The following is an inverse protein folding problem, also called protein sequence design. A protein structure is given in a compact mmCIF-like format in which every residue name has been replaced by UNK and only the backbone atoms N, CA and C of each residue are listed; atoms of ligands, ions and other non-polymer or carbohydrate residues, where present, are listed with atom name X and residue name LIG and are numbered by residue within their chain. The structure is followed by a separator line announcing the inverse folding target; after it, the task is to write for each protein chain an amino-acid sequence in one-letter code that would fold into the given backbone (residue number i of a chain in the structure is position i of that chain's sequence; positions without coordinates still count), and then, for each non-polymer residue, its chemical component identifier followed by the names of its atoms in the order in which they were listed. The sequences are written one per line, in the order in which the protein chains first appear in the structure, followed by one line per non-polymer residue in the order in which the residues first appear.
data_IF_656654058824
#
_entry.id   IF_656654058824
#
_cell.length_a   1.000
_cell.length_b   1.000
_cell.length_c   1.000
_cell.angle_alpha   90.00
_cell.angle_beta   90.00
_cell.angle_gamma   90.00
#
_symmetry.space_group_name_H-M   'P 1'
#
loop_
_entity.id
_entity.type
_entity.pdbx_description
1 polymer ?
#
# COMPACT_ATOMS: atom_id res chain seq x y z
N UNK A 1 -3.96 15.79 -29.91
CA UNK A 1 -3.58 14.83 -29.10
C UNK A 1 -2.58 15.78 -27.60
N UNK A 2 -2.64 16.00 -26.97
CA UNK A 2 -1.68 16.63 -26.02
C UNK A 2 -1.22 15.32 -25.25
N UNK A 3 -0.01 15.41 -25.45
CA UNK A 3 1.03 13.77 -24.47
C UNK A 3 1.57 15.00 -23.49
N UNK A 4 1.10 14.57 -22.14
CA UNK A 4 1.63 14.79 -21.01
C UNK A 4 3.08 14.73 -20.51
N UNK A 5 3.93 14.49 -21.55
CA UNK A 5 5.64 13.76 -21.26
C UNK A 5 5.97 13.39 -20.33
N UNK A 6 4.95 12.20 -19.18
CA UNK A 6 5.17 11.67 -18.44
C UNK A 6 6.75 10.84 -18.25
N UNK A 7 7.95 11.36 -16.95
CA UNK A 7 8.79 10.62 -16.60
C UNK A 7 8.82 9.59 -15.64
N UNK A 8 9.51 8.42 -15.09
CA UNK A 8 9.49 7.91 -13.47
C UNK A 8 9.61 9.24 -12.64
N UNK A 9 9.56 8.85 -11.83
CA UNK A 9 9.64 10.08 -10.15
C UNK A 9 10.05 9.27 -9.37
N UNK A 10 9.39 8.05 -8.72
CA UNK A 10 10.02 7.35 -7.51
C UNK A 10 9.30 6.07 -7.96
N UNK A 11 10.43 5.28 -7.12
CA UNK A 11 10.23 3.70 -6.83
C UNK A 11 9.28 3.87 -5.69
N UNK A 12 8.42 3.09 -5.22
CA UNK A 12 7.42 2.81 -3.74
C UNK A 12 7.64 1.02 -3.40
N UNK A 13 8.24 0.81 -2.77
CA UNK A 13 8.26 -0.66 -2.29
C UNK A 13 7.86 -0.72 -1.24
N UNK A 14 7.49 -2.44 -0.63
CA UNK A 14 6.81 -2.49 0.52
C UNK A 14 6.77 -4.34 0.38
N UNK A 15 6.59 -4.37 1.40
CA UNK A 15 5.99 -5.90 1.73
C UNK A 15 4.45 -6.34 1.89
N UNK A 16 4.11 -7.25 1.45
CA UNK A 16 2.59 -7.62 1.01
C UNK A 16 2.28 -8.91 1.85
N UNK A 17 1.34 -9.37 2.80
CA UNK A 17 0.72 -10.21 3.22
C UNK A 17 -0.60 -9.70 2.30
N UNK A 18 -1.18 -10.99 1.58
CA UNK A 18 -2.40 -11.49 1.12
C UNK A 18 -3.41 -12.31 0.95
N UNK A 19 -4.48 -12.08 1.87
CA UNK A 19 -5.85 -13.40 1.82
C UNK A 19 -6.78 -13.33 1.03
N UNK A 20 -7.56 -14.33 0.95
CA UNK A 20 -8.43 -14.20 -0.31
C UNK A 20 -9.80 -15.06 0.60
N UNK A 21 -10.50 -14.62 0.63
CA UNK A 21 -12.06 -15.73 0.98
C UNK A 21 -13.08 -15.28 -0.32
N UNK A 22 -13.71 -16.26 -0.37
CA UNK A 22 -14.58 -16.45 -1.85
C UNK A 22 -15.52 -15.84 -1.31
N UNK A 23 -16.46 -16.50 -0.35
CA UNK A 23 -17.83 -15.47 0.37
C UNK A 23 -17.69 -13.62 -0.31
N UNK A 24 -18.14 -13.03 -0.79
CA UNK A 24 -18.28 -11.81 -0.94
C UNK A 24 -16.94 -11.38 -1.93
N UNK A 25 -16.38 -12.14 -2.42
CA UNK A 25 -14.80 -11.88 -2.84
C UNK A 25 -13.86 -11.07 -2.40
N UNK A 26 -13.78 -11.44 -1.01
CA UNK A 26 -13.36 -10.82 0.10
C UNK A 26 -11.68 -10.57 -0.42
N UNK A 27 -10.67 -9.66 -0.94
CA UNK A 27 -9.25 -9.70 -0.45
C UNK A 27 -9.03 -8.52 0.66
N UNK A 28 -7.92 -9.13 1.34
CA UNK A 28 -7.68 -8.61 2.21
C UNK A 28 -5.63 -8.48 2.09
N UNK A 29 -5.29 -7.10 2.49
CA UNK A 29 -3.90 -7.09 1.99
C UNK A 29 -3.42 -6.25 3.55
N UNK A 30 -1.85 -6.59 3.71
CA UNK A 30 -1.42 -5.96 4.68
C UNK A 30 0.20 -5.49 4.07
N UNK A 31 0.25 -4.42 3.77
CA UNK A 31 1.51 -3.32 3.51
C UNK A 31 1.98 -3.12 4.63
N UNK A 32 3.51 -3.33 4.45
CA UNK A 32 4.37 -2.81 5.53
C UNK A 32 5.67 -2.20 5.07
N UNK A 33 6.69 -1.73 5.89
CA UNK A 33 7.79 -0.91 5.49
C UNK A 33 7.79 -0.81 4.04
N UNK A 34 7.02 0.37 4.14
CA UNK A 34 6.94 0.92 2.58
C UNK A 34 8.28 2.34 2.69
N UNK A 35 8.61 1.66 1.35
CA UNK A 35 9.92 2.87 1.41
C UNK A 35 9.57 3.42 -0.35
N UNK A 36 10.17 4.61 -0.02
CA UNK A 36 10.03 5.76 -1.40
C UNK A 36 11.79 5.62 -1.59
N UNK A 37 12.06 5.50 -2.99
CA UNK A 37 13.72 5.91 -3.64
C UNK A 37 13.26 7.00 -4.99
N UNK A 38 14.15 8.17 -4.81
CA UNK A 38 14.06 8.53 -6.50
C UNK A 38 14.93 8.38 -7.44
N UNK A 39 15.60 6.71 -7.09
CA UNK A 39 16.83 6.48 -7.73
C UNK A 39 15.94 5.18 -8.99
N UNK A 40 15.05 6.05 -9.81
CA UNK A 40 13.96 5.24 -10.94
C UNK A 40 14.86 5.04 -11.76
N UNK A 41 16.35 4.64 -11.71
CA UNK A 41 16.95 4.31 -12.56
C UNK A 41 17.77 2.61 -12.08
N UNK A 42 17.23 2.50 -11.02
CA UNK A 42 17.19 1.17 -9.77
C UNK A 42 16.26 0.22 -9.78
N UNK A 43 15.33 0.20 -10.81
CA UNK A 43 13.92 -0.61 -10.69
C UNK A 43 13.97 -1.68 -10.36
N UNK A 44 14.84 -2.52 -10.77
CA UNK A 44 15.29 -3.91 -10.98
C UNK A 44 16.21 -4.19 -9.91
N UNK A 45 16.78 -3.86 -9.23
CA UNK A 45 17.99 -4.05 -8.43
C UNK A 45 16.76 -4.74 -7.13
N UNK A 46 17.26 -5.68 -6.47
CA UNK A 46 16.48 -7.02 -5.63
C UNK A 46 16.44 -6.23 -4.53
N UNK A 47 16.89 -4.71 -4.33
CA UNK A 47 16.68 -4.05 -2.56
C UNK A 47 16.96 -2.48 -3.16
N UNK A 48 16.34 -1.58 -2.72
CA UNK A 48 16.34 -0.28 -3.22
C UNK A 48 17.39 0.34 -2.06
N UNK A 49 17.54 1.24 -1.96
CA UNK A 49 18.09 2.56 -0.67
C UNK A 49 16.69 3.16 -0.89
N UNK A 50 15.95 3.58 0.40
CA UNK A 50 14.64 4.17 0.26
C UNK A 50 14.27 4.58 1.58
N UNK A 51 13.99 5.41 1.65
CA UNK A 51 13.51 6.22 2.54
C UNK A 51 12.13 5.26 2.98
N UNK A 52 11.92 4.90 4.69
CA UNK A 52 10.51 4.98 4.59
C UNK A 52 9.88 5.93 4.86
N UNK A 53 8.94 5.77 4.32
CA UNK A 53 7.18 7.02 4.24
C UNK A 53 6.26 6.87 5.22
N UNK A 54 6.58 6.08 6.08
CA UNK A 54 5.51 5.71 6.99
C UNK A 54 6.07 5.45 8.01
N UNK A 55 5.40 5.59 9.46
CA UNK A 55 6.74 5.29 10.67
C UNK A 55 6.78 3.92 11.10
N UNK A 56 7.62 3.30 11.64
CA UNK A 56 7.71 1.69 12.00
C UNK A 56 6.77 1.36 12.88
N UNK A 57 6.35 0.38 12.59
CA UNK A 57 5.06 -0.60 13.09
C UNK A 57 4.12 -0.25 13.21
N UNK A 58 3.58 0.36 11.43
CA UNK A 58 2.76 0.78 11.09
C UNK A 58 2.18 0.00 10.17
N UNK A 59 0.76 -0.83 9.49
CA UNK A 59 0.68 -1.51 8.67
C UNK A 59 -0.83 -0.78 7.68
N UNK A 60 -0.77 -0.99 6.86
CA UNK A 60 -2.13 -0.37 5.85
C UNK A 60 -2.84 -1.92 5.43
N UNK A 61 -4.03 -1.92 6.26
CA UNK A 61 -4.94 -2.47 6.06
C UNK A 61 -5.97 -2.25 5.32
N UNK A 62 -5.93 -2.94 3.66
CA UNK A 62 -6.66 -2.78 2.77
C UNK A 62 -7.75 -3.78 2.70
N UNK A 63 -9.34 -4.00 2.76
CA UNK A 63 -9.97 -4.99 2.71
C UNK A 63 -11.22 -4.89 1.49
N UNK A 64 -10.61 -5.14 0.85
CA UNK A 64 -11.70 -5.00 -1.23
C UNK A 64 -12.87 -6.18 -1.19
N UNK A 65 -13.85 -5.62 -1.47
CA UNK A 65 -14.99 -7.09 -1.39
C UNK A 65 -16.23 -6.72 -2.15
N UNK A 66 -16.69 -7.51 -2.76
CA UNK A 66 -18.13 -7.00 -3.65
C UNK A 66 -19.04 -6.37 -2.82
N UNK A 67 -20.18 -6.91 -2.64
CA UNK A 67 -21.81 -6.67 -1.98
C UNK A 67 -21.61 -7.12 -0.44
N UNK A 68 -20.73 -7.92 -0.05
CA UNK A 68 -20.96 -8.67 0.92
C UNK A 68 -19.39 -8.97 2.15
N UNK A 69 -19.21 -8.48 2.77
CA UNK A 69 -17.99 -8.51 4.50
C UNK A 69 -18.60 -9.45 5.06
N UNK A 70 -18.27 -10.87 4.91
CA UNK A 70 -18.65 -11.91 6.02
C UNK A 70 -17.94 -11.47 7.61
N UNK A 71 -19.40 -11.87 8.46
CA UNK A 71 -18.94 -11.13 9.73
C UNK A 71 -17.65 -11.71 10.39
N UNK A 72 -17.38 -12.82 10.56
CA UNK A 72 -15.96 -13.22 11.18
C UNK A 72 -14.82 -12.81 10.55
N UNK A 73 -14.99 -11.75 9.32
CA UNK A 73 -13.64 -10.94 8.92
C UNK A 73 -13.62 -9.98 9.36
N UNK A 74 -14.82 -9.60 9.46
CA UNK A 74 -15.00 -8.13 10.20
C UNK A 74 -15.10 -8.36 11.78
N UNK A 75 -15.08 -8.96 12.29
CA UNK A 75 -14.70 -9.33 13.67
C UNK A 75 -13.68 -9.48 14.44
N UNK A 76 -12.65 -10.50 13.06
CA UNK A 76 -11.28 -10.68 12.83
C UNK A 76 -10.85 -9.30 12.97
N UNK A 77 -11.01 -8.68 11.80
CA UNK A 77 -10.07 -7.15 11.80
C UNK A 77 -10.44 -5.42 12.77
N UNK A 78 -11.77 -6.24 13.27
CA UNK A 78 -12.14 -4.67 14.28
C UNK A 78 -11.85 -4.96 15.45
N UNK A 79 -10.35 -4.48 15.61
CA UNK A 79 -9.91 -4.62 17.11
C UNK A 79 -9.94 -3.19 17.82
N UNK A 80 -11.08 -2.60 16.98
CA UNK A 80 -11.56 -1.06 17.91
C UNK A 80 -10.23 -0.11 17.87
N UNK A 81 -9.51 -0.16 17.50
CA UNK A 81 -8.18 0.82 17.10
C UNK A 81 -8.01 0.79 15.67
N UNK A 82 -8.84 0.77 14.67
CA UNK A 82 -8.62 0.80 12.96
C UNK A 82 -9.44 2.16 12.92
N UNK A 83 -7.82 3.24 12.08
CA UNK A 83 -8.08 4.15 11.37
C UNK A 83 -8.53 3.93 10.24
N UNK A 84 -9.65 4.29 9.68
CA UNK A 84 -10.14 4.38 8.14
C UNK A 84 -9.47 5.69 7.68
N UNK A 85 -8.92 5.62 6.52
CA UNK A 85 -8.50 6.54 6.26
C UNK A 85 -7.74 6.79 4.84
N UNK A 86 -8.43 7.35 3.59
CA UNK A 86 -7.52 7.62 2.37
C UNK A 86 -6.22 7.44 2.56
N UNK A 87 -5.24 6.58 1.91
CA UNK A 87 -3.56 6.60 1.81
C UNK A 87 -3.20 6.28 0.51
N UNK A 88 -2.66 7.49 -0.05
CA UNK A 88 -1.74 6.64 -1.28
C UNK A 88 -0.03 6.51 -1.10
N UNK A 89 0.22 5.32 -1.62
CA UNK A 89 1.85 5.22 -1.66
C UNK A 89 2.68 6.06 -2.10
N UNK A 90 1.90 6.15 -3.53
CA UNK A 90 2.59 7.33 -4.19
C UNK A 90 2.34 8.76 -3.53
N UNK A 91 1.45 9.01 -3.48
CA UNK A 91 1.81 10.52 -2.96
C UNK A 91 2.34 10.84 -1.41
N UNK A 92 2.39 9.52 -0.68
CA UNK A 92 3.23 9.89 0.43
C UNK A 92 4.79 9.80 0.47
N UNK A 93 5.15 8.80 -0.40
CA UNK A 93 6.46 9.07 -1.17
C UNK A 93 6.99 10.34 -1.76
N UNK A 94 6.15 10.59 -2.71
CA UNK A 94 6.37 11.86 -3.95
C UNK A 94 6.78 12.95 -2.44
N UNK A 95 5.83 13.24 -1.91
CA UNK A 95 5.80 14.08 -0.72
C UNK A 95 6.94 13.98 0.20
N UNK A 96 7.16 12.80 1.06
CA UNK A 96 8.44 12.43 1.45
C UNK A 96 9.82 12.81 0.42
N UNK A 97 9.72 12.39 -0.71
CA UNK A 97 11.30 12.58 -1.22
C UNK A 97 11.33 13.74 -2.00
N UNK A 98 10.30 15.07 -1.75
CA UNK A 98 10.09 16.21 -2.29
C UNK A 98 10.56 16.03 -4.26
#
# INVERSE_FOLDING_TARGET
MIRKKLIPKCIVEYERFAFVESKGNVRITFDRNILGSRRTDRFYDTQIDGMPVMPWGYYILEIKYDELLPHYILAAVDTGNLRRQSFSKYYTARKALG
#
